data_IF_687122175875
#
_entry.id   IF_687122175875
#
_cell.length_a   1.000
_cell.length_b   1.000
_cell.length_c   1.000
_cell.angle_alpha   90.00
_cell.angle_beta   90.00
_cell.angle_gamma   90.00
#
_symmetry.space_group_name_H-M   'P 1'
#
loop_
_entity.id
_entity.type
_entity.pdbx_description
1 polymer ?
#
# COMPACT_ATOMS: atom_id res chain seq x y z
N UNK A 1 6.74 6.03 -18.14
CA UNK A 1 5.32 6.64 -18.64
C UNK A 1 4.39 6.19 -17.38
N UNK A 2 4.19 5.11 -16.58
CA UNK A 2 3.52 4.84 -15.25
C UNK A 2 3.83 5.92 -14.26
N UNK A 3 5.09 6.60 -14.17
CA UNK A 3 5.10 7.41 -12.96
C UNK A 3 4.94 8.73 -13.32
N UNK A 4 4.61 9.40 -14.15
CA UNK A 4 4.22 10.37 -15.02
C UNK A 4 2.14 10.69 -14.62
N UNK A 5 1.93 9.51 -15.23
CA UNK A 5 -0.13 9.39 -14.98
C UNK A 5 0.44 9.62 -13.68
N UNK A 6 0.71 8.90 -12.51
CA UNK A 6 0.44 8.95 -11.15
C UNK A 6 0.84 10.51 -10.49
N UNK A 7 1.53 10.93 -11.11
CA UNK A 7 1.63 12.50 -10.41
C UNK A 7 0.75 13.60 -10.86
N UNK A 8 0.54 13.14 -12.42
CA UNK A 8 -0.56 14.26 -13.19
C UNK A 8 -1.70 14.20 -12.50
N UNK A 9 -2.67 12.74 -11.89
CA UNK A 9 -3.74 12.24 -11.42
C UNK A 9 -3.66 12.99 -9.77
N UNK A 10 -2.67 12.69 -9.53
CA UNK A 10 -2.64 13.46 -8.00
C UNK A 10 -3.00 15.09 -8.15
N UNK A 11 -1.79 15.56 -8.85
CA UNK A 11 -2.01 17.28 -8.70
C UNK A 11 -3.64 17.65 -9.56
N UNK A 12 -4.11 16.91 -10.11
CA UNK A 12 -4.98 16.87 -10.68
C UNK A 12 -6.41 17.06 -9.67
N UNK A 13 -6.53 16.18 -8.90
CA UNK A 13 -7.26 15.76 -7.62
C UNK A 13 -7.34 16.51 -6.99
N UNK A 14 -5.80 16.71 -6.22
CA UNK A 14 -5.46 18.06 -5.66
C UNK A 14 -6.19 19.58 -5.89
N UNK A 15 -5.92 19.97 -6.73
CA UNK A 15 -6.50 21.07 -7.94
C UNK A 15 -7.86 20.84 -7.65
N UNK A 16 -8.71 19.95 -8.35
CA UNK A 16 -10.08 19.98 -8.23
C UNK A 16 -10.79 19.84 -6.64
N UNK A 17 -10.09 19.55 -5.53
CA UNK A 17 -9.99 19.68 -3.90
C UNK A 17 -10.41 20.72 -4.02
N UNK A 18 -9.11 21.10 -4.02
CA UNK A 18 -8.80 23.06 -3.57
C UNK A 18 -9.80 23.84 -4.46
N UNK A 19 -10.19 23.84 -5.64
CA UNK A 19 -11.68 24.79 -6.52
C UNK A 19 -12.78 23.85 -5.83
N UNK A 20 -13.17 23.13 -4.57
CA UNK A 20 -14.41 21.81 -4.11
C UNK A 20 -15.38 21.69 -5.25
N UNK A 21 -14.22 21.36 -6.36
CA UNK A 21 -15.35 20.41 -7.41
C UNK A 21 -14.97 19.75 -7.09
N UNK A 22 -14.48 18.47 -6.43
CA UNK A 22 -14.18 16.95 -5.64
C UNK A 22 -14.48 17.17 -3.76
N UNK A 23 -15.47 16.18 -3.94
CA UNK A 23 -15.97 16.11 -2.59
C UNK A 23 -15.19 14.92 -1.98
N UNK A 24 -14.81 14.68 -0.48
CA UNK A 24 -14.37 13.73 0.34
C UNK A 24 -15.05 12.65 -0.22
N UNK A 25 -16.10 12.49 -0.66
CA UNK A 25 -17.18 11.10 -0.80
C UNK A 25 -16.51 10.79 -2.24
N UNK A 26 -16.34 11.49 -2.99
CA UNK A 26 -15.56 11.34 -4.57
C UNK A 26 -13.91 10.80 -4.36
N UNK A 27 -13.18 11.37 -3.16
CA UNK A 27 -11.87 11.45 -3.15
C UNK A 27 -11.74 9.77 -2.34
N UNK A 28 -12.59 9.72 -1.48
CA UNK A 28 -12.71 7.97 -0.91
C UNK A 28 -13.32 6.68 -1.69
N UNK A 29 -14.32 7.28 -2.42
CA UNK A 29 -14.25 6.12 -3.50
C UNK A 29 -12.98 5.75 -4.92
N UNK A 30 -12.41 6.89 -4.90
CA UNK A 30 -10.94 6.86 -5.87
C UNK A 30 -10.07 5.94 -5.02
N UNK A 31 -10.12 6.29 -4.21
CA UNK A 31 -8.63 5.48 -3.45
C UNK A 31 -9.49 4.57 -3.32
N UNK A 32 -10.22 3.84 -2.94
CA UNK A 32 -10.68 2.43 -2.38
C UNK A 32 -10.97 1.66 -3.89
N UNK A 33 -11.08 2.52 -4.93
CA UNK A 33 -11.34 1.90 -6.59
C UNK A 33 -9.97 1.54 -7.22
N UNK A 34 -8.73 2.80 -6.63
CA UNK A 34 -8.08 2.74 -6.99
C UNK A 34 -6.61 1.30 -5.92
N UNK A 35 -7.23 1.03 -5.27
CA UNK A 35 -7.03 -0.22 -4.28
C UNK A 35 -6.93 -1.76 -4.82
N UNK A 36 -8.57 -1.48 -5.14
CA UNK A 36 -8.92 -2.64 -5.83
C UNK A 36 -8.13 -2.59 -7.15
N UNK A 37 -7.90 -1.93 -8.10
CA UNK A 37 -7.24 -1.47 -9.31
C UNK A 37 -5.64 -2.33 -9.11
N UNK A 38 -4.98 -1.74 -7.75
CA UNK A 38 -3.69 -1.91 -7.81
C UNK A 38 -3.69 -3.59 -7.18
N UNK A 39 -4.51 -4.36 -6.73
CA UNK A 39 -4.37 -5.82 -6.60
C UNK A 39 -5.14 -6.20 -7.97
N UNK A 40 -5.97 -6.24 -8.59
CA UNK A 40 -6.44 -6.53 -9.87
C UNK A 40 -5.12 -6.78 -10.59
N UNK A 41 -4.46 -5.43 -11.54
CA UNK A 41 -3.95 -5.30 -12.84
C UNK A 41 -2.05 -5.61 -12.49
N UNK A 42 -1.75 -5.27 -11.06
CA UNK A 42 -0.44 -5.31 -11.01
C UNK A 42 -0.02 -6.25 -10.37
N UNK A 43 -0.08 -7.43 -10.28
CA UNK A 43 0.64 -8.75 -10.13
C UNK A 43 1.78 -8.80 -10.31
N UNK A 44 2.52 -8.49 -11.97
CA UNK A 44 3.60 -8.47 -12.42
C UNK A 44 4.40 -7.73 -11.78
N UNK A 45 4.53 -6.69 -11.18
CA UNK A 45 5.04 -5.71 -10.56
C UNK A 45 4.94 -6.35 -9.08
N UNK A 46 4.09 -6.85 -8.54
CA UNK A 46 4.23 -7.19 -7.28
C UNK A 46 5.20 -8.58 -8.04
N UNK A 47 5.14 -9.38 -8.87
CA UNK A 47 6.24 -10.67 -8.52
C UNK A 47 7.34 -10.33 -8.69
N UNK A 48 7.87 -8.74 -9.65
CA UNK A 48 8.87 -8.56 -9.39
C UNK A 48 9.32 -7.76 -8.01
N UNK A 49 8.64 -7.32 -7.14
CA UNK A 49 8.97 -7.40 -5.63
C UNK A 49 9.32 -8.24 -4.84
N UNK A 50 8.48 -9.33 -4.93
CA UNK A 50 8.96 -10.81 -4.44
C UNK A 50 10.41 -11.15 -5.01
N UNK A 51 10.65 -11.12 -6.20
CA UNK A 51 11.92 -11.74 -7.02
C UNK A 51 13.25 -11.09 -6.32
N UNK A 52 13.08 -9.94 -5.98
CA UNK A 52 13.92 -8.54 -5.02
C UNK A 52 14.26 -9.35 -3.71
N UNK A 53 12.91 -9.68 -2.90
CA UNK A 53 13.36 -9.90 -1.48
C UNK A 53 13.95 -11.47 -1.34
N UNK A 54 13.33 -12.51 -2.53
CA UNK A 54 14.02 -13.67 -2.47
C UNK A 54 15.63 -13.30 -2.69
N UNK A 55 16.34 -12.83 -3.00
CA UNK A 55 17.52 -12.64 -3.21
C UNK A 55 18.10 -11.84 -1.96
N UNK A 56 18.70 -12.53 -1.42
CA UNK A 56 19.83 -11.65 -0.15
C UNK A 56 20.83 -11.28 -0.28
N UNK A 57 21.35 -11.24 -1.43
CA UNK A 57 22.19 -10.34 -1.74
C UNK A 57 21.36 -8.93 -2.09
N UNK A 58 20.51 -8.51 -2.55
CA UNK A 58 19.16 -7.47 -2.59
C UNK A 58 19.45 -6.64 -1.06
N UNK A 59 19.51 -7.23 0.46
CA UNK A 59 19.43 -6.79 1.16
C UNK A 59 20.47 -5.33 1.54
N UNK A 60 20.00 -4.90 2.68
CA UNK A 60 18.65 -4.07 3.21
C UNK A 60 17.84 -3.73 1.75
N UNK A 61 16.72 -4.07 1.67
CA UNK A 61 15.39 -3.39 0.65
C UNK A 61 14.95 -2.73 1.46
N UNK A 62 15.01 -1.15 0.83
CA UNK A 62 13.88 -0.40 1.24
C UNK A 62 11.90 -0.21 0.52
N UNK A 63 11.22 -0.30 0.58
CA UNK A 63 10.20 -0.32 -0.45
C UNK A 63 9.16 1.47 0.39
N UNK A 64 9.01 1.82 -1.05
CA UNK A 64 8.74 2.95 -0.76
C UNK A 64 8.01 3.46 -2.02
N UNK A 65 7.10 4.74 -2.07
CA UNK A 65 6.27 5.31 -2.98
C UNK A 65 6.19 6.99 -2.81
N UNK A 66 5.40 7.54 -3.21
CA UNK A 66 5.30 9.17 -2.92
C UNK A 66 4.80 10.11 -1.81
N UNK A 67 4.06 9.14 -0.81
CA UNK A 67 3.93 9.06 0.16
C UNK A 67 3.95 7.94 1.20
N UNK A 68 4.60 7.01 1.08
CA UNK A 68 5.17 5.71 2.05
C UNK A 68 3.41 4.79 2.56
N UNK A 69 2.29 5.62 2.01
CA UNK A 69 0.61 4.95 1.98
C UNK A 69 0.13 4.13 1.70
N UNK A 70 -0.27 4.52 0.57
CA UNK A 70 -1.32 3.48 -0.26
C UNK A 70 -0.40 1.81 -0.90
N UNK A 71 0.28 2.66 -1.95
CA UNK A 71 1.11 1.33 -2.81
C UNK A 71 2.10 0.71 -1.87
N UNK A 72 3.20 1.54 -0.98
CA UNK A 72 3.69 1.23 0.19
C UNK A 72 3.06 0.16 0.71
N UNK A 73 1.44 0.08 1.63
CA UNK A 73 0.94 -0.23 2.70
C UNK A 73 0.13 -1.62 2.13
N UNK A 74 0.29 -1.16 0.85
CA UNK A 74 -0.44 -2.55 0.14
C UNK A 74 0.81 -3.48 -0.48
N UNK A 75 1.67 -3.27 -0.43
CA UNK A 75 2.95 -4.06 -0.77
C UNK A 75 3.38 -4.87 0.86
N UNK A 76 3.66 -3.89 1.81
CA UNK A 76 4.03 -4.25 2.69
C UNK A 76 2.83 -4.98 3.30
N UNK A 77 1.74 -4.95 3.24
CA UNK A 77 0.70 -6.00 3.71
C UNK A 77 0.74 -7.41 2.62
N UNK A 78 1.02 -7.30 1.18
CA UNK A 78 1.52 -8.80 1.06
C UNK A 78 2.58 -8.99 1.18
N UNK A 79 3.83 -8.74 1.67
CA UNK A 79 5.15 -9.29 2.06
C UNK A 79 4.81 -9.83 3.66
N UNK A 80 3.69 -9.00 4.25
CA UNK A 80 3.29 -9.64 5.62
C UNK A 80 2.44 -10.75 5.68
N UNK A 81 1.29 -11.03 4.71
CA UNK A 81 0.50 -11.95 4.37
C UNK A 81 1.26 -13.30 3.91
N UNK A 82 2.60 -13.07 3.27
CA UNK A 82 3.44 -14.35 2.74
C UNK A 82 4.59 -14.71 3.63
N UNK A 83 4.52 -14.01 4.97
CA UNK A 83 5.64 -13.95 6.07
C UNK A 83 4.45 -14.83 6.97
N UNK A 84 3.20 -14.52 6.52
CA UNK A 84 2.00 -15.54 7.67
C UNK A 84 1.54 -14.59 8.68
N UNK A 85 1.94 -13.31 8.72
CA UNK A 85 1.87 -12.58 9.72
C UNK A 85 -0.08 -12.69 9.95
N UNK A 86 -0.57 -12.15 11.16
CA UNK A 86 -2.21 -11.77 11.47
C UNK A 86 -2.44 -10.37 10.77
N UNK A 87 -3.87 -11.01 9.90
CA UNK A 87 -4.49 -9.83 9.55
C UNK A 87 -4.19 -8.74 10.54
N UNK A 88 -4.87 -8.67 11.55
CA UNK A 88 -5.34 -7.59 12.30
C UNK A 88 -3.63 -6.51 12.72
N UNK A 89 -2.57 -7.97 13.25
CA UNK A 89 -1.29 -7.22 12.80
C UNK A 89 -0.59 -6.22 11.23
N UNK A 90 -1.37 -6.73 10.60
CA UNK A 90 -1.18 -6.21 8.98
C UNK A 90 -1.68 -5.21 9.02
N UNK A 91 -3.06 -4.90 9.42
CA UNK A 91 -4.01 -3.55 9.59
C UNK A 91 -3.22 -2.65 10.50
N UNK A 92 -2.49 -3.11 11.15
CA UNK A 92 -2.06 -2.20 12.40
C UNK A 92 -1.09 -1.68 11.75
N UNK A 93 -0.12 -2.31 11.07
CA UNK A 93 1.37 -2.16 10.81
C UNK A 93 1.00 -1.21 9.86
N UNK A 94 0.56 -1.16 8.87
CA UNK A 94 -0.61 0.08 7.76
C UNK A 94 -1.58 1.12 8.51
N UNK A 95 -1.82 1.35 9.23
CA UNK A 95 -2.72 2.47 10.03
C UNK A 95 -1.40 2.92 10.74
N UNK A 96 0.03 2.68 10.87
CA UNK A 96 1.08 3.53 11.61
C UNK A 96 1.63 4.16 10.59
N UNK A 97 1.61 4.17 9.39
CA UNK A 97 1.46 5.04 8.60
C UNK A 97 0.59 6.43 8.68
N UNK A 98 0.00 6.59 9.50
CA UNK A 98 -0.56 7.73 9.63
C UNK A 98 0.01 8.75 10.80
N UNK A 99 1.16 7.87 11.90
CA UNK A 99 1.33 9.14 12.83
C UNK A 99 2.58 9.20 12.15
N UNK A 100 3.21 9.05 11.33
CA UNK A 100 4.52 9.44 10.85
C UNK A 100 4.26 10.38 8.93
N UNK A 101 2.67 10.57 9.21
CA UNK A 101 3.03 11.43 7.90
C UNK A 101 2.51 12.59 8.12
N UNK A 102 3.05 13.90 7.53
CA UNK A 102 2.45 14.89 8.17
C UNK A 102 1.75 15.81 6.27
N UNK A 103 0.46 15.68 6.88
CA UNK A 103 -0.36 16.06 6.01
C UNK A 103 -0.01 17.81 5.57
N UNK A 104 -0.02 18.80 6.61
CA UNK A 104 0.65 19.94 6.25
C UNK A 104 1.99 20.10 5.34
N UNK A 105 2.88 19.27 6.02
CA UNK A 105 4.23 19.01 4.94
C UNK A 105 3.66 18.64 3.08
N UNK A 106 2.70 17.81 3.02
CA UNK A 106 2.25 17.16 1.78
C UNK A 106 0.99 18.39 0.79
N UNK A 107 0.74 19.10 1.71
CA UNK A 107 0.02 19.79 1.21
C UNK A 107 -0.07 20.86 1.54
N UNK A 108 0.81 22.52 1.32
CA UNK A 108 1.54 23.54 2.39
C UNK A 108 0.02 24.20 2.23
N UNK A 109 -1.01 24.15 1.53
CA UNK A 109 -2.15 25.01 1.91
C UNK A 109 -2.90 24.22 2.31
N UNK A 110 -3.03 23.15 2.79
CA UNK A 110 -4.20 22.51 3.59
C UNK A 110 -5.11 23.02 4.72
N UNK A 111 -4.30 23.66 5.57
CA UNK A 111 -4.79 24.49 6.79
C UNK A 111 -5.62 25.48 6.46
N UNK A 112 -4.98 26.29 5.13
CA UNK A 112 -6.20 27.40 4.68
C UNK A 112 -7.41 27.11 3.94
N UNK A 113 -7.49 25.99 3.78
CA UNK A 113 -8.81 25.58 2.59
C UNK A 113 -10.01 25.36 3.44
N UNK A 114 -11.18 25.77 3.09
CA UNK A 114 -12.22 25.21 3.97
C UNK A 114 -12.39 24.10 4.11
N UNK A 115 -13.22 23.60 5.08
CA UNK A 115 -13.15 22.80 6.11
C UNK A 115 -13.70 21.24 5.06
N UNK A 116 -14.30 21.35 4.56
CA UNK A 116 -14.89 20.24 3.26
C UNK A 116 -13.59 19.93 2.69
N UNK A 117 -12.56 20.60 2.22
CA UNK A 117 -12.02 20.77 1.14
C UNK A 117 -10.36 19.77 2.40
N UNK A 118 -10.29 20.45 3.55
CA UNK A 118 -9.47 19.43 4.62
C UNK A 118 -9.45 18.32 4.37
N UNK A 119 -10.97 17.68 4.87
CA UNK A 119 -11.37 15.95 4.85
C UNK A 119 -11.06 15.91 3.65
N UNK A 120 -11.57 16.38 2.65
CA UNK A 120 -11.26 15.47 1.43
C UNK A 120 -9.49 14.81 1.06
N UNK A 121 -8.68 16.29 1.70
CA UNK A 121 -7.34 16.02 1.74
C UNK A 121 -6.84 15.10 2.63
N UNK A 122 -7.12 14.98 4.11
CA UNK A 122 -6.93 14.14 4.86
C UNK A 122 -7.83 12.68 4.59
N UNK A 123 -8.50 12.52 3.62
CA UNK A 123 -8.82 11.45 3.00
C UNK A 123 -8.03 10.48 2.23
N UNK A 124 -7.67 11.24 1.03
CA UNK A 124 -6.70 11.25 0.23
C UNK A 124 -4.85 10.45 0.86
N UNK A 125 -4.76 11.05 1.62
CA UNK A 125 -3.99 11.26 2.71
C UNK A 125 -3.94 9.85 3.55
N UNK A 126 -4.93 9.30 4.03
CA UNK A 126 -4.99 9.02 5.21
C UNK A 126 -4.95 6.75 4.64
N UNK A 127 -4.22 6.33 6.03
CA UNK A 127 -4.13 5.14 5.52
C UNK A 127 -5.56 4.30 6.64
N UNK A 128 -6.61 4.04 5.62
CA UNK A 128 -7.83 3.70 6.09
C UNK A 128 -8.39 2.39 6.27
N UNK A 129 -8.41 1.98 7.01
CA UNK A 129 -8.72 0.30 7.13
C UNK A 129 -9.65 -0.08 5.89
N UNK A 130 -10.43 0.54 5.70
CA UNK A 130 -11.12 0.64 4.34
C UNK A 130 -10.71 0.31 2.97
N UNK A 131 -9.35 1.29 3.12
CA UNK A 131 -9.11 0.82 1.99
C UNK A 131 -7.65 -0.38 1.52
N UNK A 132 -7.35 -0.73 2.54
CA UNK A 132 -7.15 -1.88 2.93
C UNK A 132 -7.72 -3.03 2.93
N UNK A 133 -8.84 -2.92 3.29
CA UNK A 133 -10.18 -3.83 3.63
C UNK A 133 -10.09 -4.17 2.04
N UNK A 134 -10.32 -3.17 0.80
CA UNK A 134 -10.59 -2.86 -0.71
C UNK A 134 -9.85 -3.76 -1.46
N UNK A 135 -8.31 -3.49 -1.05
CA UNK A 135 -7.97 -4.58 -1.74
C UNK A 135 -7.84 -6.09 -1.58
N UNK A 136 -8.16 -6.65 0.18
CA UNK A 136 -8.09 -7.70 0.15
C UNK A 136 -9.43 -8.01 -0.24
N UNK A 137 -10.65 -7.19 -0.11
CA UNK A 137 -11.99 -7.83 -0.71
C UNK A 137 -11.57 -8.30 -2.48
N UNK A 138 -11.17 -7.46 -3.09
CA UNK A 138 -11.00 -7.49 -4.63
C UNK A 138 -9.50 -9.00 -4.77
N UNK A 139 -8.82 -9.32 -4.32
CA UNK A 139 -7.89 -10.51 -3.61
C UNK A 139 -8.82 -11.18 -3.66
N UNK A 140 -9.78 -11.48 -2.37
CA UNK A 140 -10.33 -12.80 -2.27
C UNK A 140 -11.95 -12.59 -3.40
N UNK A 141 -12.28 -11.87 -3.73
CA UNK A 141 -12.86 -12.14 -4.85
C UNK A 141 -12.88 -12.39 -6.03
N UNK A 142 -11.30 -12.72 -6.48
CA UNK A 142 -10.76 -12.81 -7.86
C UNK A 142 -10.33 -14.58 -7.49
N UNK A 143 -9.69 -14.50 -6.60
CA UNK A 143 -8.64 -16.19 -6.07
C UNK A 143 -9.43 -16.86 -4.68
N UNK A 144 -10.30 -16.33 -4.15
CA UNK A 144 -10.93 -17.02 -2.85
C UNK A 144 -10.24 -16.66 -1.79
N UNK A 145 -9.08 -16.34 -1.35
CA UNK A 145 -8.53 -15.93 -0.54
C UNK A 145 -7.22 -15.56 -0.99
N UNK A 146 -6.22 -14.92 0.22
CA UNK A 146 -5.13 -14.07 0.25
C UNK A 146 -3.91 -15.02 -0.08
N UNK A 147 -4.11 -16.05 0.65
CA UNK A 147 -3.01 -17.14 0.27
C UNK A 147 -3.00 -18.02 -1.70
N UNK A 148 -4.42 -17.77 -1.89
CA UNK A 148 -4.42 -18.38 -3.40
C UNK A 148 -3.67 -17.01 -4.33
N UNK A 149 -4.10 -15.37 -3.66
CA UNK A 149 -3.80 -14.55 -4.63
C UNK A 149 -2.25 -14.77 -4.97
N UNK A 150 -1.18 -14.92 -3.59
CA UNK A 150 0.14 -15.05 -3.40
C UNK A 150 0.63 -15.94 -4.13
N UNK A 151 -0.36 -17.10 -4.55
CA UNK A 151 0.43 -18.09 -5.12
C UNK A 151 -0.05 -18.36 -6.49
N UNK A 152 -1.61 -17.70 -7.11
CA UNK A 152 -1.91 -18.32 -8.59
C UNK A 152 -1.85 -16.46 -9.02
N UNK A 153 -2.16 -15.64 -8.37
CA UNK A 153 -2.16 -13.96 -8.62
C UNK A 153 -0.85 -13.63 -8.91
N UNK A 154 0.04 -13.81 -7.77
CA UNK A 154 1.42 -13.35 -7.87
C UNK A 154 2.41 -13.93 -8.80
N UNK A 155 1.92 -15.57 -8.38
CA UNK A 155 2.45 -16.81 -9.35
C UNK A 155 3.86 -16.97 -8.00
N UNK A 156 3.87 -16.89 -6.46
CA UNK A 156 5.13 -17.80 -5.46
C UNK A 156 4.61 -18.61 -5.56
N UNK A 157 5.65 -19.67 -5.64
CA UNK A 157 5.59 -21.25 -5.10
C UNK A 157 5.65 -21.45 -3.73
N UNK A 158 4.94 -22.10 -2.95
CA UNK A 158 5.23 -22.59 -1.91
C UNK A 158 6.79 -22.65 -1.22
N UNK A 159 7.22 -23.32 -1.62
CA UNK A 159 8.72 -22.98 -1.53
C UNK A 159 9.95 -21.58 -1.44
N UNK A 160 9.32 -20.62 -2.17
CA UNK A 160 9.72 -19.24 -2.38
C UNK A 160 9.22 -18.44 -1.38
N UNK A 161 8.03 -18.78 -0.69
CA UNK A 161 7.27 -18.45 0.43
C UNK A 161 8.21 -18.89 1.73
N UNK A 162 8.20 -20.03 1.53
CA UNK A 162 9.12 -20.59 2.55
C UNK A 162 10.72 -20.25 3.12
N UNK A 163 11.42 -19.77 1.88
CA UNK A 163 12.34 -19.09 1.54
C UNK A 163 12.73 -17.66 1.87
N UNK A 164 11.26 -16.95 1.86
CA UNK A 164 11.23 -15.46 2.26
C UNK A 164 10.82 -15.86 3.73
N UNK A 165 10.13 -16.69 3.83
CA UNK A 165 10.32 -16.89 5.77
C UNK A 165 11.63 -16.61 6.09
N UNK A 166 12.42 -17.54 6.02
CA UNK A 166 13.52 -18.08 6.40
C UNK A 166 14.89 -16.74 6.31
N UNK A 167 14.56 -16.08 5.16
CA UNK A 167 15.29 -14.90 5.00
C UNK A 167 14.75 -13.79 6.19
N UNK A 168 13.28 -13.83 6.45
CA UNK A 168 13.34 -12.42 7.44
C UNK A 168 13.60 -12.95 8.89
N UNK A 169 13.15 -14.18 8.97
CA UNK A 169 13.66 -14.55 10.50
C UNK A 169 15.60 -14.96 10.89
N UNK A 170 16.21 -15.00 9.63
CA UNK A 170 17.52 -15.17 10.42
C UNK A 170 17.72 -13.62 10.49
N UNK A 171 17.54 -12.52 9.29
CA UNK A 171 17.55 -11.11 9.56
C UNK A 171 17.32 -10.67 10.83
N UNK A 172 16.12 -11.17 11.47
CA UNK A 172 15.58 -10.49 12.87
C UNK A 172 16.51 -11.34 13.92
N UNK A 173 17.26 -12.21 13.87
CA UNK A 173 17.77 -12.67 15.14
C UNK A 173 19.25 -11.98 15.08
N UNK A 174 19.87 -11.98 14.09
CA UNK A 174 20.82 -11.21 13.95
C UNK A 174 20.89 -9.59 14.45
N UNK A 175 20.06 -9.45 14.81
CA UNK A 175 19.59 -7.50 15.24
C UNK A 175 19.40 -7.74 17.19
N UNK A 176 18.81 -9.12 17.16
CA UNK A 176 18.84 -9.10 18.22
C UNK A 176 20.04 -9.40 19.59
N UNK A 177 21.12 -9.35 19.12
CA UNK A 177 22.49 -9.60 19.65
C UNK A 177 23.34 -8.76 19.53
N UNK A 178 23.10 -6.97 18.92
CA UNK A 178 23.45 -6.29 18.77
C UNK A 178 22.96 -5.18 19.40
#
# INVERSE_FOLDING_TARGET
RQRQMCIRDREDILQGIREEKIKCDTVYRMVERMNRTLIDKYTKEYRQIFDILLDKTNYPVVIHCSSGKGRTGIVSALVLAALGVNEDIIMEDYRLSNDYFNIPRASKYAYRLPTRSQEAITTLFSAREDFLNAAKDEAERKYGDMDTYLQKGIGLSKDEIKRLRSISVSYTHLRAHE
#
